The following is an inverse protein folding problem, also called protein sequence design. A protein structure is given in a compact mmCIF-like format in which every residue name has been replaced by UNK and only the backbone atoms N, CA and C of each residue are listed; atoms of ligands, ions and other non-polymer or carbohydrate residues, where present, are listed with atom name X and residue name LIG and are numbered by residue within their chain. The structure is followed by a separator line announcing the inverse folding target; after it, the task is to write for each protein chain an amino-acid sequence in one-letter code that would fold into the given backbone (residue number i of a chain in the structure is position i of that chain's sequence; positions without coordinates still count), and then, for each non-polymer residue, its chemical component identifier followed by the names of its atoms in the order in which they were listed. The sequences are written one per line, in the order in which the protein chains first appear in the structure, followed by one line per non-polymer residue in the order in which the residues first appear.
data_IF_491157254238
#
_entry.id   IF_491157254238
#
_cell.length_a   1.000
_cell.length_b   1.000
_cell.length_c   1.000
_cell.angle_alpha   90.00
_cell.angle_beta   90.00
_cell.angle_gamma   90.00
#
_symmetry.space_group_name_H-M   'P 1'
#
loop_
_entity.id
_entity.type
_entity.pdbx_description
1 polymer ?
#
# COMPACT_ATOMS: atom_id res chain seq x y z
N UNK A 1 17.31 17.52 -6.25
CA UNK A 1 17.13 16.70 -4.95
C UNK A 1 15.89 16.17 -4.93
N UNK A 2 15.22 14.81 -4.67
CA UNK A 2 13.97 14.95 -4.63
C UNK A 2 13.38 15.33 -3.10
N UNK A 3 11.51 15.86 -2.91
CA UNK A 3 11.48 16.54 -2.38
C UNK A 3 9.86 15.56 -1.93
N UNK A 4 9.70 15.10 -0.56
CA UNK A 4 8.14 14.86 -0.12
C UNK A 4 7.47 15.50 -0.04
N UNK A 5 6.25 15.95 -0.84
CA UNK A 5 5.26 16.59 -0.17
C UNK A 5 4.17 15.92 -0.07
N UNK A 6 2.78 16.57 0.59
CA UNK A 6 1.39 15.84 0.33
C UNK A 6 1.01 15.92 -0.79
N UNK A 7 0.06 14.87 -1.16
CA UNK A 7 -0.32 14.48 -2.35
C UNK A 7 -1.35 15.89 -2.86
N UNK A 8 -1.45 15.66 -4.30
CA UNK A 8 -2.58 16.88 -4.64
C UNK A 8 -3.38 15.64 -5.64
N UNK A 9 -4.90 16.34 -6.44
CA UNK A 9 -6.07 15.72 -7.20
C UNK A 9 -4.72 15.42 -8.61
N UNK A 10 -4.32 16.35 -9.15
CA UNK A 10 -3.28 16.19 -10.15
C UNK A 10 -2.30 14.85 -10.09
N UNK A 11 -1.82 14.24 -8.91
CA UNK A 11 -0.41 13.45 -8.97
C UNK A 11 -1.57 11.79 -9.04
N UNK A 12 -2.67 11.80 -9.26
CA UNK A 12 -3.54 10.42 -8.89
C UNK A 12 -2.78 9.72 -10.25
N UNK A 13 -3.31 10.40 -11.83
CA UNK A 13 -2.09 9.47 -12.67
C UNK A 13 -0.83 8.85 -12.48
N UNK A 14 -0.08 9.71 -11.42
CA UNK A 14 1.23 9.23 -11.67
C UNK A 14 1.10 8.32 -10.08
N UNK A 15 0.01 8.18 -9.27
CA UNK A 15 0.01 6.88 -8.61
C UNK A 15 -0.45 6.10 -9.49
N UNK A 16 -0.96 5.94 -9.81
CA UNK A 16 -1.58 4.95 -11.20
C UNK A 16 -0.08 4.29 -11.66
N UNK A 17 0.39 5.31 -12.52
CA UNK A 17 1.73 5.02 -13.21
C UNK A 17 3.32 4.42 -12.34
N UNK A 18 2.90 4.95 -10.93
CA UNK A 18 4.06 4.00 -10.55
C UNK A 18 3.67 3.08 -9.85
N UNK A 19 2.38 2.35 -9.35
CA UNK A 19 1.53 1.36 -8.89
C UNK A 19 2.36 -0.02 -10.23
N UNK A 20 1.94 0.62 -11.27
CA UNK A 20 2.03 -0.52 -12.21
C UNK A 20 3.55 -0.89 -12.56
N UNK A 21 4.07 0.78 -12.47
CA UNK A 21 5.98 0.34 -12.68
C UNK A 21 6.58 -0.73 -12.19
N UNK A 22 5.85 -0.53 -10.70
CA UNK A 22 6.37 -1.48 -9.52
C UNK A 22 5.94 -2.62 -9.56
N UNK A 23 5.48 -2.79 -10.63
CA UNK A 23 5.01 -4.46 -10.10
C UNK A 23 5.49 -5.17 -10.98
N UNK A 24 6.02 -6.25 -10.60
CA UNK A 24 7.56 -6.59 -11.34
C UNK A 24 6.44 -7.73 -12.50
N UNK A 25 5.29 -8.45 -12.22
CA UNK A 25 4.57 -9.09 -13.32
C UNK A 25 4.31 -8.44 -14.14
N UNK A 26 3.48 -7.33 -13.93
CA UNK A 26 3.17 -6.54 -15.08
C UNK A 26 1.46 -6.41 -15.49
N UNK A 27 0.27 -5.79 -15.70
CA UNK A 27 -0.42 -6.04 -16.23
C UNK A 27 -1.02 -5.15 -17.38
N UNK A 28 -1.79 -6.04 -18.01
CA UNK A 28 -1.94 -5.72 -19.85
C UNK A 28 -2.75 -4.19 -19.55
N UNK A 29 -3.69 -3.97 -18.57
CA UNK A 29 -4.44 -3.05 -18.26
C UNK A 29 -3.85 -2.62 -16.92
N UNK A 30 -2.82 -0.93 -17.61
CA UNK A 30 -2.34 -0.44 -15.94
C UNK A 30 -2.57 0.28 -15.28
N UNK A 31 -4.24 0.21 -15.22
CA UNK A 31 -4.81 0.88 -14.07
C UNK A 31 -4.88 -0.12 -13.02
N UNK A 32 -4.98 -1.05 -12.89
CA UNK A 32 -5.25 -2.49 -12.75
C UNK A 32 -4.37 -2.27 -11.26
N UNK A 33 -3.05 -2.13 -11.04
CA UNK A 33 -2.22 -2.26 -9.74
C UNK A 33 -2.70 -1.21 -8.73
N UNK A 34 -3.22 0.06 -9.76
CA UNK A 34 -3.16 1.13 -8.89
C UNK A 34 -4.76 1.44 -8.22
N UNK A 35 -5.54 1.03 -9.12
CA UNK A 35 -7.11 0.75 -8.58
C UNK A 35 -7.00 -0.35 -7.11
N UNK A 36 -6.12 -1.18 -6.92
CA UNK A 36 -6.12 -1.90 -5.99
C UNK A 36 -5.53 -1.61 -4.98
N UNK A 37 -3.93 -0.86 -4.88
CA UNK A 37 -3.13 -0.83 -4.63
C UNK A 37 -2.80 1.06 -3.92
N UNK A 38 -3.46 1.59 -5.05
CA UNK A 38 -3.21 3.18 -4.95
C UNK A 38 -3.86 4.18 -4.44
N UNK A 39 -5.38 4.20 -5.71
CA UNK A 39 -6.13 5.00 -5.73
C UNK A 39 -6.88 4.66 -4.88
N UNK A 40 -7.61 3.89 -4.21
CA UNK A 40 -8.57 3.78 -3.17
C UNK A 40 -8.00 4.81 -1.95
N UNK A 41 -6.79 4.88 -1.09
CA UNK A 41 -6.19 5.85 -0.13
C UNK A 41 -6.41 7.16 -0.62
N UNK A 42 -5.95 7.70 -1.93
CA UNK A 42 -6.12 8.45 -2.03
C UNK A 42 -7.51 9.30 -2.34
N UNK A 43 -8.38 8.26 -2.70
CA UNK A 43 -10.11 8.97 -2.61
C UNK A 43 -10.41 8.92 -1.02
N UNK A 44 -10.45 7.90 -0.29
CA UNK A 44 -9.99 7.62 1.36
C UNK A 44 -10.12 8.28 2.43
N UNK A 45 -8.51 8.63 2.50
CA UNK A 45 -7.98 9.13 3.27
C UNK A 45 -6.37 10.11 2.85
N UNK A 46 -6.60 11.47 1.51
CA UNK A 46 -5.54 11.72 1.04
C UNK A 46 -5.19 12.62 2.02
N UNK A 47 -5.56 12.89 3.69
CA UNK A 47 -4.62 13.15 4.25
C UNK A 47 -2.89 12.59 4.83
N UNK A 48 -3.31 11.49 4.51
CA UNK A 48 -2.45 10.20 4.80
C UNK A 48 -1.65 9.84 3.59
N UNK A 49 -1.24 10.74 2.28
CA UNK A 49 -1.01 10.42 1.09
C UNK A 49 -0.04 11.57 0.78
N UNK A 50 1.22 10.88 0.58
CA UNK A 50 2.57 11.79 0.12
C UNK A 50 3.23 10.93 -1.54
N UNK A 51 3.88 12.08 -1.93
CA UNK A 51 4.78 11.94 -3.11
C UNK A 51 5.98 12.61 -2.88
N UNK A 52 6.36 11.50 -3.96
CA UNK A 52 8.11 11.95 -3.82
C UNK A 52 8.43 12.50 -5.31
N UNK A 53 8.85 13.68 -5.49
CA UNK A 53 8.68 14.44 -6.72
C UNK A 53 10.42 14.69 -6.81
N UNK A 54 10.81 15.13 -8.10
CA UNK A 54 12.02 15.43 -8.27
C UNK A 54 11.58 16.44 -9.82
N UNK A 55 13.31 16.57 -10.46
CA UNK A 55 13.69 17.64 -11.52
C UNK A 55 12.43 16.77 -13.16
N UNK A 56 12.27 15.05 -12.53
CA UNK A 56 11.58 14.73 -13.79
C UNK A 56 10.03 13.98 -13.27
N UNK A 57 9.64 14.86 -12.40
CA UNK A 57 8.33 14.68 -12.03
C UNK A 57 8.17 13.68 -10.30
N UNK A 58 6.46 13.35 -10.52
CA UNK A 58 6.72 12.32 -9.42
C UNK A 58 6.87 11.05 -9.70
N UNK A 59 8.09 10.24 -8.46
CA UNK A 59 8.43 8.95 -9.05
C UNK A 59 8.85 8.34 -7.90
N UNK A 60 7.57 8.73 -6.42
CA UNK A 60 7.19 7.67 -5.84
C UNK A 60 6.06 8.36 -4.52
N UNK A 61 5.54 6.96 -4.09
CA UNK A 61 4.69 7.59 -3.18
C UNK A 61 4.56 6.52 -1.95
N UNK A 62 3.92 7.33 -0.75
CA UNK A 62 3.46 6.18 -0.06
C UNK A 62 1.96 6.07 0.55
N UNK A 63 1.05 5.58 0.26
CA UNK A 63 -0.38 5.67 0.61
C UNK A 63 -0.62 4.80 2.00
N UNK A 64 -1.89 5.72 2.31
CA UNK A 64 -2.45 4.06 3.73
C UNK A 64 -3.71 4.93 4.13
N UNK A 65 -4.05 4.28 5.47
CA UNK A 65 -5.06 4.93 6.09
C UNK A 65 -4.54 4.87 7.66
N UNK A 66 -5.08 5.40 8.74
CA UNK A 66 -4.35 5.93 10.14
C UNK A 66 -6.06 4.06 10.43
N UNK A 67 -6.73 4.08 9.90
CA UNK A 67 -7.94 3.39 10.45
C UNK A 67 -8.27 2.00 9.40
N UNK A 68 -8.02 0.89 9.72
CA UNK A 68 -8.06 -0.06 8.75
C UNK A 68 -9.24 -0.20 8.32
N UNK A 69 -9.97 -1.09 9.26
CA UNK A 69 -11.31 -1.25 9.32
C UNK A 69 -12.08 -0.32 8.87
N UNK A 70 -11.99 1.13 9.15
CA UNK A 70 -12.78 2.35 8.33
C UNK A 70 -12.62 2.32 7.31
N UNK A 71 -11.47 1.94 6.46
CA UNK A 71 -11.21 2.06 5.19
C UNK A 71 -11.72 0.80 4.32
N UNK A 72 -11.60 -0.62 5.55
CA UNK A 72 -12.37 -1.57 4.21
C UNK A 72 -13.86 -1.59 4.46
N UNK A 73 -14.49 -1.29 5.93
CA UNK A 73 -15.68 -0.92 5.12
C UNK A 73 -15.86 -0.19 4.13
N UNK A 74 -15.86 1.05 3.64
CA UNK A 74 -15.81 2.34 2.94
C UNK A 74 -15.31 1.31 1.72
N UNK A 75 -14.34 0.42 1.04
CA UNK A 75 -13.91 0.18 0.39
C UNK A 75 -15.15 -0.56 -0.34
N UNK A 76 -15.19 -1.49 0.92
CA UNK A 76 -16.36 -2.50 0.43
C UNK A 76 -17.81 -1.75 -0.06
N UNK A 77 -18.28 -1.01 0.50
CA UNK A 77 -19.36 -0.01 0.14
C UNK A 77 -19.48 0.73 -1.22
N UNK A 78 -18.45 1.66 -0.93
CA UNK A 78 -18.37 2.87 -2.32
C UNK A 78 -17.04 2.15 -2.92
N UNK A 79 -15.98 1.79 -2.94
CA UNK A 79 -15.08 1.43 -3.95
C UNK A 79 -14.89 -0.12 -4.74
N UNK A 80 -15.20 -0.87 -4.33
CA UNK A 80 -14.81 -2.28 -5.32
C UNK A 80 -16.06 -2.63 -6.07
N UNK A 81 -17.93 -2.30 -5.76
CA UNK A 81 -18.45 -2.26 -6.60
C UNK A 81 -18.78 -2.12 -8.02
N UNK A 82 -18.11 -0.73 -8.17
CA UNK A 82 -17.81 -0.09 -9.64
C UNK A 82 -16.88 -1.24 -10.43
N UNK A 83 -15.70 -1.09 -9.63
CA UNK A 83 -14.58 -1.86 -10.15
C UNK A 83 -15.40 -3.51 -10.20
N UNK A 84 -16.02 -4.05 -9.35
CA UNK A 84 -16.71 -5.32 -9.44
C UNK A 84 -17.72 -5.76 -11.01
N UNK A 85 -17.87 -4.13 -11.36
CA UNK A 85 -18.89 -3.99 -12.41
C UNK A 85 -18.29 -3.92 -13.76
N UNK A 86 -16.52 -4.01 -13.83
CA UNK A 86 -15.97 -3.73 -14.66
C UNK A 86 -14.83 -4.94 -15.23
N UNK A 87 -14.44 -5.34 -13.88
CA UNK A 87 -13.42 -6.37 -14.26
C UNK A 87 -14.31 -7.64 -13.79
N UNK A 88 -14.35 -8.86 -14.90
CA UNK A 88 -14.88 -9.79 -14.65
C UNK A 88 -14.16 -10.96 -13.90
N UNK A 89 -15.08 -11.58 -12.34
CA UNK A 89 -14.27 -12.41 -11.52
C UNK A 89 -13.68 -13.63 -12.23
N UNK A 90 -12.39 -14.45 -11.96
CA UNK A 90 -11.55 -14.69 -12.53
C UNK A 90 -12.42 -16.58 -11.93
N UNK A 91 -12.64 -16.57 -11.16
CA UNK A 91 -12.66 -17.70 -10.17
C UNK A 91 -13.48 -18.75 -11.07
N UNK A 92 -14.46 -18.71 -11.79
CA UNK A 92 -14.53 -19.38 -12.92
C UNK A 92 -13.59 -20.21 -13.59
N UNK A 93 -12.27 -19.90 -13.73
CA UNK A 93 -11.38 -20.58 -14.33
C UNK A 93 -10.01 -21.21 -13.93
N UNK A 94 -9.69 -22.30 -14.53
CA UNK A 94 -8.23 -22.58 -13.52
C UNK A 94 -7.48 -21.72 -13.18
N UNK A 95 -6.93 -21.18 -11.99
CA UNK A 95 -5.64 -20.49 -11.78
C UNK A 95 -4.71 -20.58 -12.58
N UNK A 96 -3.77 -21.41 -12.71
CA UNK A 96 -2.85 -22.23 -13.56
C UNK A 96 -2.97 -20.97 -15.01
N UNK A 97 -3.86 -21.11 -15.60
CA UNK A 97 -4.88 -19.86 -16.61
C UNK A 97 -4.91 -18.67 -16.35
N UNK A 98 -4.70 -18.08 -15.12
CA UNK A 98 -4.90 -16.33 -14.47
C UNK A 98 -3.69 -16.05 -14.74
N UNK A 99 -3.89 -14.68 -15.60
CA UNK A 99 -3.23 -13.58 -15.59
C UNK A 99 -2.76 -13.04 -14.93
N UNK A 100 -2.13 -11.58 -15.01
CA UNK A 100 -1.61 -11.03 -13.86
C UNK A 100 -3.08 -9.67 -13.61
N UNK A 101 -3.22 -9.80 -14.78
CA UNK A 101 -4.94 -9.17 -14.36
C UNK A 101 -6.34 -9.92 -14.09
N UNK A 102 -5.80 -11.00 -14.12
CA UNK A 102 -6.76 -11.77 -13.60
C UNK A 102 -6.97 -12.06 -11.81
N UNK A 103 -5.28 -11.74 -11.24
CA UNK A 103 -4.96 -12.23 -10.00
C UNK A 103 -5.62 -10.38 -9.31
N UNK A 104 -5.36 -9.21 -10.23
CA UNK A 104 -6.07 -8.09 -9.71
C UNK A 104 -7.44 -8.20 -9.59
N UNK A 105 -8.16 -8.56 -10.56
CA UNK A 105 -9.53 -8.64 -10.73
C UNK A 105 -10.37 -9.73 -9.60
N UNK A 106 -9.48 -10.72 -9.01
CA UNK A 106 -9.85 -11.84 -8.50
C UNK A 106 -9.48 -10.79 -6.76
N UNK A 107 -8.65 -10.18 -6.75
CA UNK A 107 -8.48 -9.12 -5.43
C UNK A 107 -9.32 -8.15 -5.28
N UNK A 108 -10.14 -7.51 -6.69
CA UNK A 108 -11.32 -6.71 -6.44
C UNK A 108 -12.28 -7.18 -6.04
N UNK A 109 -12.79 -8.59 -6.69
CA UNK A 109 -14.27 -9.74 -5.93
C UNK A 109 -13.74 -9.96 -4.60
N UNK A 110 -12.58 -10.58 -4.23
CA UNK A 110 -12.18 -11.00 -3.09
C UNK A 110 -11.40 -10.72 -2.05
N UNK A 111 -11.55 -9.58 -2.20
CA UNK A 111 -11.06 -8.48 -0.92
C UNK A 111 -10.85 -9.15 0.20
N UNK A 112 -9.59 -9.36 1.12
CA UNK A 112 -9.27 -9.90 1.77
C UNK A 112 -8.49 -8.82 2.96
N UNK A 113 -9.51 -9.14 3.98
CA UNK A 113 -9.41 -8.01 5.17
C UNK A 113 -8.16 -8.59 5.82
N UNK A 114 -7.52 -7.35 6.40
CA UNK A 114 -5.91 -7.79 7.26
C UNK A 114 -6.73 -8.60 8.76
N UNK A 115 -6.01 -9.13 9.08
CA UNK A 115 -6.13 -10.23 10.68
C UNK A 115 -5.91 -9.62 11.10
N UNK A 116 -7.41 -9.57 11.99
CA UNK A 116 -7.82 -9.09 13.15
C UNK A 116 -6.59 -8.36 14.09
N UNK A 117 -5.68 -9.57 14.78
CA UNK A 117 -4.49 -10.15 15.89
C UNK A 117 -3.77 -8.33 14.72
N UNK A 118 -3.57 -8.50 13.73
CA UNK A 118 -2.68 -6.94 13.04
C UNK A 118 -2.79 -5.98 13.44
N UNK A 119 -4.66 -5.89 13.08
CA UNK A 119 -5.13 -4.17 13.28
C UNK A 119 -5.79 -4.04 14.87
N UNK A 120 -5.41 -4.89 15.76
CA UNK A 120 -5.98 -4.60 17.09
C UNK A 120 -4.77 -3.51 17.36
N UNK A 121 -3.35 -4.24 17.60
CA UNK A 121 -2.68 -3.27 17.96
C UNK A 121 -1.84 -2.17 16.83
N UNK A 122 -2.24 -2.11 15.37
CA UNK A 122 -1.66 -1.60 14.36
C UNK A 122 -2.69 -1.25 13.51
N UNK A 123 -3.70 -0.25 13.96
CA UNK A 123 -4.72 0.02 12.99
C UNK A 123 -4.66 0.49 11.86
N UNK A 124 -3.23 1.66 11.39
CA UNK A 124 -2.86 1.84 10.52
C UNK A 124 -2.51 0.93 9.22
N UNK A 125 -2.48 1.49 8.11
CA UNK A 125 -1.81 0.42 7.47
C UNK A 125 -1.15 0.84 5.79
N UNK A 126 -0.19 0.64 4.92
CA UNK A 126 0.49 1.40 4.31
C UNK A 126 0.88 0.51 2.68
N UNK A 127 0.87 1.56 1.65
CA UNK A 127 1.74 1.02 0.79
C UNK A 127 2.74 2.08 0.03
N UNK A 128 3.98 1.68 0.37
CA UNK A 128 4.87 2.60 -0.67
C UNK A 128 5.71 2.07 -2.12
N UNK A 129 5.87 2.60 -2.64
CA UNK A 129 6.70 2.46 -4.08
C UNK A 129 7.67 3.72 -4.47
N UNK A 130 8.79 3.51 -5.16
CA UNK A 130 9.43 3.85 -5.73
C UNK A 130 10.06 3.72 -7.09
N UNK A 131 10.43 3.86 -8.00
CA UNK A 131 11.15 3.96 -8.72
C UNK A 131 12.01 3.92 -9.17
N UNK A 132 12.92 3.45 -9.63
CA UNK A 132 14.46 2.87 -9.59
C UNK A 132 15.38 4.59 -9.30
N UNK A 133 15.01 5.10 -10.35
CA UNK A 133 15.81 6.58 -10.05
C UNK A 133 15.25 7.46 -8.16
N UNK A 134 14.61 7.45 -7.96
CA UNK A 134 14.51 7.65 -6.60
C UNK A 134 14.82 6.64 -5.45
N UNK A 135 15.12 5.44 -5.64
CA UNK A 135 15.85 4.45 -4.31
C UNK A 135 16.94 4.55 -4.25
N UNK A 136 17.59 4.45 -3.22
CA UNK A 136 18.76 4.09 -2.73
C UNK A 136 19.23 5.72 -2.46
N UNK A 137 18.42 6.65 -1.92
CA UNK A 137 18.71 8.02 -1.93
C UNK A 137 18.11 8.52 -0.84
N UNK A 138 17.75 7.84 -0.06
CA UNK A 138 16.94 8.52 1.04
C UNK A 138 15.60 8.43 1.42
N UNK A 139 14.83 8.67 -0.03
CA UNK A 139 13.61 9.33 -0.31
C UNK A 139 12.30 7.97 -0.21
N UNK A 140 12.37 6.80 0.46
CA UNK A 140 11.77 5.98 0.83
C UNK A 140 11.90 5.97 2.46
N UNK A 141 13.08 6.60 3.33
CA UNK A 141 12.52 6.75 4.46
C UNK A 141 12.27 8.21 4.82
N UNK A 142 12.17 9.34 4.06
CA UNK A 142 11.92 10.54 3.95
C UNK A 142 9.90 10.30 4.25
N UNK A 143 9.80 9.58 3.04
CA UNK A 143 7.94 8.89 2.76
C UNK A 143 7.66 8.24 4.16
N UNK A 144 8.10 7.49 4.32
CA UNK A 144 7.89 6.99 5.72
C UNK A 144 8.08 7.73 6.60
N UNK A 145 8.64 8.57 6.93
CA UNK A 145 8.62 8.94 8.36
C UNK A 145 7.60 10.01 8.25
N UNK A 146 7.28 11.02 7.19
CA UNK A 146 5.90 11.74 6.97
C UNK A 146 4.52 10.89 7.15
N UNK A 147 4.47 9.72 6.56
CA UNK A 147 3.38 8.88 6.76
C UNK A 147 3.36 8.44 8.22
N UNK A 148 4.28 8.31 9.50
CA UNK A 148 4.42 8.11 10.33
C UNK A 148 3.50 9.10 11.17
N UNK A 149 4.03 10.58 10.66
CA UNK A 149 3.80 11.36 11.83
C UNK A 149 2.47 12.16 11.15
N UNK A 150 1.78 11.68 10.49
CA UNK A 150 0.33 11.78 9.81
C UNK A 150 -0.35 11.07 10.74
N UNK A 151 -0.52 9.52 10.57
CA UNK A 151 -0.76 8.76 11.01
C UNK A 151 -1.10 8.79 12.15
N UNK A 152 0.21 8.90 13.39
CA UNK A 152 0.18 9.41 14.49
C UNK A 152 -0.72 10.51 14.76
N UNK A 153 -0.50 11.63 14.28
CA UNK A 153 -1.59 12.90 14.52
C UNK A 153 -2.74 12.35 14.53
N UNK A 154 -2.96 11.46 13.77
CA UNK A 154 -4.80 11.13 13.34
C UNK A 154 -4.95 10.01 14.42
N UNK A 155 -4.01 9.79 15.77
CA UNK A 155 -4.55 9.01 16.69
C UNK A 155 -4.24 7.66 16.84
N UNK A 156 -3.60 6.82 15.71
CA UNK A 156 -3.35 5.73 14.99
C UNK A 156 -2.16 5.16 16.37
N UNK A 157 -2.34 3.67 16.96
CA UNK A 157 -1.90 3.59 17.95
C UNK A 157 -0.23 3.10 17.77
N UNK A 158 -0.53 2.34 16.16
CA UNK A 158 0.60 1.36 15.78
C UNK A 158 0.80 1.27 14.03
N UNK A 159 1.08 0.90 12.95
CA UNK A 159 0.98 0.49 12.19
C UNK A 159 1.53 -1.15 11.71
N UNK A 160 0.31 -1.42 10.51
CA UNK A 160 1.58 -3.06 9.81
C UNK A 160 1.46 -2.30 8.33
N UNK A 161 1.70 -3.66 8.27
CA UNK A 161 2.25 -3.99 6.35
C UNK A 161 2.12 -5.42 6.06
N UNK A 162 1.52 -5.62 5.11
CA UNK A 162 1.90 -7.37 4.21
C UNK A 162 3.07 -6.91 3.55
N UNK A 163 3.83 -8.10 3.08
CA UNK A 163 5.35 -7.77 2.27
C UNK A 163 5.51 -9.40 1.57
N UNK A 164 5.59 -9.69 0.01
CA UNK A 164 5.59 -10.96 -0.16
C UNK A 164 7.23 -11.73 0.15
N UNK A 165 6.95 -12.47 0.83
CA UNK A 165 7.90 -13.39 1.52
C UNK A 165 9.68 -13.45 0.60
N UNK A 166 9.69 -13.35 -0.75
CA UNK A 166 10.29 -13.28 -1.47
C UNK A 166 11.54 -11.92 -1.90
N UNK A 167 10.34 -11.00 -1.11
CA UNK A 167 10.54 -9.36 -1.40
C UNK A 167 11.63 -9.00 0.03
N UNK A 168 13.10 -9.86 -0.03
CA UNK A 168 14.44 -9.48 0.70
C UNK A 168 14.27 -7.89 1.34
N UNK A 169 14.35 -7.13 -0.25
CA UNK A 169 14.82 -5.88 -0.31
C UNK A 169 13.67 -4.83 0.82
N UNK A 170 12.42 -5.19 0.70
CA UNK A 170 11.01 -4.35 1.44
C UNK A 170 11.20 -5.17 2.94
N UNK A 171 11.05 -6.18 2.84
CA UNK A 171 11.69 -6.74 4.16
C UNK A 171 12.75 -6.18 5.37
N UNK A 172 13.86 -5.64 4.89
CA UNK A 172 15.42 -5.03 4.97
C UNK A 172 14.91 -3.39 5.47
N UNK A 173 14.35 -3.18 4.36
CA UNK A 173 13.73 -1.36 5.05
C UNK A 173 12.74 -1.45 5.99
N UNK A 174 11.87 -2.12 5.75
CA UNK A 174 10.85 -1.78 7.05
C UNK A 174 11.44 -2.21 8.17
N UNK A 175 11.98 -3.81 8.58
CA UNK A 175 13.15 -4.14 9.87
C UNK A 175 13.98 -3.02 10.23
N UNK A 176 14.39 -1.70 9.41
CA UNK A 176 15.49 -0.71 9.78
C UNK A 176 14.40 0.20 10.11
N UNK A 177 13.07 0.21 9.64
CA UNK A 177 12.39 1.68 10.18
C UNK A 177 11.86 0.89 11.66
N UNK A 178 12.05 -0.29 12.49
CA UNK A 178 11.83 -0.81 13.64
C UNK A 178 10.25 -1.73 13.52
N UNK A 179 9.68 -1.87 12.04
CA UNK A 179 8.92 -2.74 12.24
C UNK A 179 9.27 -4.17 12.56
N UNK A 180 8.54 -5.32 13.36
CA UNK A 180 8.37 -6.65 13.25
C UNK A 180 7.63 -7.57 12.91
N UNK A 181 8.40 -8.34 12.72
CA UNK A 181 7.14 -9.60 12.27
C UNK A 181 6.41 -9.87 13.23
N UNK A 182 5.16 -9.76 12.49
CA UNK A 182 3.90 -10.03 13.31
C UNK A 182 3.47 -11.76 13.33
N UNK A 183 3.42 -12.48 14.67
CA UNK A 183 2.70 -13.82 14.53
C UNK A 183 1.49 -13.55 14.58
N UNK A 184 1.11 -13.83 13.09
CA UNK A 184 -0.51 -13.81 12.80
C UNK A 184 -1.05 -14.77 11.89
N UNK A 185 -1.61 -15.72 12.10
CA UNK A 185 -2.48 -16.35 10.98
C UNK A 185 -1.55 -16.58 9.52
N UNK A 186 -0.97 -17.29 9.06
CA UNK A 186 -0.36 -17.54 7.49
C UNK A 186 -1.90 -17.26 6.34
N UNK A 187 -1.47 -15.80 5.67
CA UNK A 187 -1.93 -15.41 5.11
C UNK A 187 -1.42 -16.03 3.38
N UNK A 188 -1.40 -16.80 2.84
CA UNK A 188 -0.77 -17.44 1.85
C UNK A 188 -0.03 -16.64 1.02
N UNK A 189 1.11 -16.43 0.88
CA UNK A 189 1.77 -15.10 -0.21
C UNK A 189 2.39 -14.41 0.93
N UNK A 190 1.59 -13.99 1.82
CA UNK A 190 2.16 -12.83 2.41
C UNK A 190 2.98 -12.84 3.76
N UNK A 191 4.05 -12.10 4.37
CA UNK A 191 4.26 -11.50 5.80
C UNK A 191 4.05 -10.45 6.49
N UNK A 192 3.74 -10.38 7.43
CA UNK A 192 2.96 -9.28 8.49
C UNK A 192 3.62 -8.66 9.21
N UNK A 193 3.98 -7.34 9.26
CA UNK A 193 4.62 -6.48 10.02
C UNK A 193 4.00 -5.37 11.05
N UNK A 194 4.31 -5.18 12.04
CA UNK A 194 4.06 -4.35 13.00
C UNK A 194 4.87 -3.15 13.49
N UNK A 195 4.21 -2.15 13.93
CA UNK A 195 5.26 -0.99 14.48
C UNK A 195 4.33 -0.54 15.52
N UNK A 196 4.26 -0.87 16.62
CA UNK A 196 3.66 0.18 17.66
C UNK A 196 4.12 1.69 17.90
N UNK A 197 3.27 2.50 18.23
CA UNK A 197 3.80 4.34 18.25
C UNK A 197 4.28 4.23 20.09
N UNK A 198 4.13 3.27 20.29
CA UNK A 198 4.34 3.76 22.39
C UNK A 198 5.70 3.41 22.80
N UNK A 199 6.48 2.68 21.60
CA UNK A 199 8.23 2.83 21.80
C UNK A 199 8.88 4.21 21.70
N UNK A 200 9.50 4.60 22.57
CA UNK A 200 9.92 6.12 23.07
C UNK A 200 11.44 6.19 21.88
N UNK A 201 11.60 5.20 20.83
CA UNK A 201 12.79 5.26 20.31
C UNK A 201 12.79 5.63 18.56
N UNK A 202 11.80 5.82 18.00
CA UNK A 202 12.08 5.34 16.66
C UNK A 202 11.34 6.76 15.92
N UNK A 203 12.57 8.41 16.53
CA UNK A 203 12.62 9.31 15.29
C UNK A 203 14.33 9.61 14.82
#
# INVERSE_FOLDING_TARGET
MAEVRPYRPGDLADLYWIADAADPDGCADANLVGEVFAAPYAAFSPATVFVAEDASGVGGYIVGTADTRAFEAWAEADWWPPLRARHADPSGRPHERWTRDDVMAWLIHHYRRAPDEAVARHPAHLHINLLPRLQGRGVGRALMTRWLEAVRAAGAAGAHLAVRPDNARAIAFYRRRGFRELDVPPLKGARWFGLGFDAPHLL
#
